data_IF_306780817945
#
_entry.id   IF_306780817945
#
_cell.length_a   1.000
_cell.length_b   1.000
_cell.length_c   1.000
_cell.angle_alpha   90.00
_cell.angle_beta   90.00
_cell.angle_gamma   90.00
#
_symmetry.space_group_name_H-M   'P 1'
#
loop_
_entity.id
_entity.type
_entity.pdbx_description
1 polymer ?
#
# COMPACT_ATOMS: atom_id res chain seq x y z
N UNK A 1 -14.97 30.63 23.36
CA UNK A 1 -15.08 30.41 24.35
C UNK A 1 -14.73 29.18 24.90
N UNK A 2 -13.49 28.66 25.61
CA UNK A 2 -12.66 27.75 25.68
C UNK A 2 -13.33 27.37 26.97
N UNK A 3 -13.46 25.92 27.06
CA UNK A 3 -13.73 25.61 28.56
C UNK A 3 -12.59 24.24 28.35
N UNK A 4 -11.46 24.39 29.35
CA UNK A 4 -10.68 23.57 29.95
C UNK A 4 -11.02 23.15 31.12
N UNK A 5 -11.46 21.95 31.28
CA UNK A 5 -11.41 20.90 32.75
C UNK A 5 -10.20 20.53 32.91
N UNK A 6 -10.12 20.76 34.10
CA UNK A 6 -8.50 20.41 34.81
C UNK A 6 -8.96 18.80 35.57
N UNK A 7 -8.23 17.47 35.47
CA UNK A 7 -8.31 16.45 36.07
C UNK A 7 -7.13 16.47 37.16
N UNK A 8 -8.03 16.38 37.93
CA UNK A 8 -7.16 16.45 39.28
C UNK A 8 -6.97 15.10 40.25
N UNK A 9 -5.78 15.16 40.59
CA UNK A 9 -5.06 13.92 40.47
C UNK A 9 -4.42 13.72 42.08
N UNK A 10 -5.64 12.74 42.73
CA UNK A 10 -5.65 13.01 44.39
C UNK A 10 -4.69 12.14 44.83
N UNK A 11 -3.59 12.13 45.53
CA UNK A 11 -2.31 11.25 46.12
C UNK A 11 -3.05 11.04 47.40
N UNK A 12 -3.56 9.88 47.74
CA UNK A 12 -3.46 9.24 49.16
C UNK A 12 -2.18 8.68 49.80
N UNK A 13 -1.88 9.51 50.66
CA UNK A 13 -0.71 8.56 51.73
C UNK A 13 -1.56 8.25 52.66
N UNK A 14 -1.42 7.11 52.91
CA UNK A 14 -1.08 6.45 54.52
C UNK A 14 0.01 5.34 54.23
N UNK A 15 0.92 5.71 55.80
CA UNK A 15 2.07 5.52 56.01
C UNK A 15 1.39 4.19 57.31
N UNK A 16 2.76 3.52 57.60
CA UNK A 16 3.41 3.20 58.78
C UNK A 16 3.22 1.92 58.54
N UNK A 17 4.35 1.26 59.29
CA UNK A 17 4.89 0.17 59.76
C UNK A 17 5.66 -1.07 59.47
N UNK A 18 6.47 -1.78 59.76
CA UNK A 18 6.98 -3.17 60.43
C UNK A 18 8.25 -3.57 59.51
N UNK A 19 9.00 -3.64 60.19
CA UNK A 19 9.91 -4.24 59.86
C UNK A 19 10.26 -5.79 59.35
N UNK A 20 10.90 -6.50 58.72
CA UNK A 20 12.19 -7.50 58.46
C UNK A 20 12.95 -7.63 57.84
N UNK A 21 14.14 -7.99 57.34
CA UNK A 21 15.03 -8.12 56.53
C UNK A 21 14.97 -9.79 55.89
N UNK A 22 15.05 -9.89 54.52
CA UNK A 22 15.82 -10.74 53.06
C UNK A 22 16.48 -10.06 52.24
N UNK A 23 17.44 -10.01 51.78
CA UNK A 23 18.53 -10.36 50.72
C UNK A 23 17.92 -10.47 49.76
N UNK A 24 17.79 -10.16 48.23
CA UNK A 24 17.77 -10.92 47.28
C UNK A 24 18.41 -9.38 46.28
N UNK A 25 19.16 -9.96 45.65
CA UNK A 25 19.30 -9.05 44.38
C UNK A 25 18.41 -9.46 43.03
N UNK A 26 17.57 -7.85 42.73
CA UNK A 26 17.17 -8.12 41.30
C UNK A 26 17.78 -6.73 40.67
N UNK A 27 18.74 -7.03 39.74
CA UNK A 27 18.97 -6.36 38.96
C UNK A 27 17.94 -5.41 38.05
N UNK A 28 18.29 -3.85 38.57
CA UNK A 28 16.86 -3.20 37.31
C UNK A 28 17.55 -2.97 36.28
N UNK A 29 16.59 -3.81 35.11
CA UNK A 29 16.85 -3.64 33.86
C UNK A 29 16.32 -1.95 33.51
N UNK A 30 16.81 -1.29 33.18
CA UNK A 30 16.78 0.45 32.37
C UNK A 30 16.38 -0.59 31.09
N UNK A 31 14.80 -0.28 30.87
CA UNK A 31 14.70 0.09 29.65
C UNK A 31 15.02 1.50 28.80
N UNK A 32 16.04 1.20 28.25
CA UNK A 32 16.40 2.55 27.17
C UNK A 32 15.05 2.40 26.29
N UNK A 33 14.55 3.75 25.97
CA UNK A 33 13.27 3.89 24.80
C UNK A 33 14.24 4.74 24.16
N UNK A 34 14.85 3.94 23.35
CA UNK A 34 15.52 4.65 21.84
C UNK A 34 14.21 5.16 20.95
N UNK A 35 14.13 6.25 20.92
CA UNK A 35 13.53 7.27 20.00
C UNK A 35 14.26 7.04 18.56
N UNK A 36 13.34 5.89 18.04
CA UNK A 36 14.17 5.99 16.85
C UNK A 36 13.70 7.22 16.12
N UNK A 37 14.73 8.11 15.54
CA UNK A 37 14.61 8.94 14.68
C UNK A 37 14.35 8.58 13.82
N UNK A 38 13.14 8.52 12.39
CA UNK A 38 12.82 7.98 11.39
C UNK A 38 13.19 8.86 10.82
N UNK A 39 14.53 9.38 10.01
CA UNK A 39 15.01 10.08 9.22
C UNK A 39 14.49 9.23 7.72
N UNK A 40 13.76 10.39 7.42
CA UNK A 40 12.95 10.11 6.05
C UNK A 40 13.66 10.08 5.17
N UNK A 41 14.72 9.53 4.55
CA UNK A 41 15.88 8.67 3.63
C UNK A 41 14.63 9.46 2.48
N UNK A 42 15.12 10.40 1.88
CA UNK A 42 14.51 10.79 0.52
C UNK A 42 15.11 9.74 0.00
N UNK A 43 14.48 8.49 -0.81
CA UNK A 43 15.41 7.91 -1.96
C UNK A 43 14.66 8.30 -3.35
N UNK A 44 16.00 8.69 -3.83
CA UNK A 44 16.02 9.51 -5.36
C UNK A 44 15.12 8.22 -5.93
N UNK A 45 14.23 8.44 -7.49
CA UNK A 45 13.99 7.35 -8.12
C UNK A 45 14.82 6.49 -8.75
N UNK A 46 15.64 5.51 -8.10
CA UNK A 46 16.24 4.05 -9.19
C UNK A 46 15.69 4.42 -10.12
N UNK A 47 15.89 4.20 -10.85
CA UNK A 47 15.01 4.13 -12.74
C UNK A 47 15.20 2.21 -12.49
N UNK A 48 13.60 1.56 -11.89
CA UNK A 48 13.96 0.59 -12.02
C UNK A 48 13.56 0.20 -13.69
N UNK A 49 14.76 -0.45 -13.80
CA UNK A 49 14.46 -1.06 -15.22
C UNK A 49 13.38 -1.99 -15.71
N UNK A 50 12.38 -1.40 -16.21
CA UNK A 50 10.88 -2.54 -16.95
C UNK A 50 11.20 -3.97 -16.73
N UNK A 51 10.71 -4.88 -16.16
CA UNK A 51 10.90 -6.37 -16.14
C UNK A 51 10.68 -7.04 -17.46
N UNK A 52 11.00 -7.80 -17.91
CA UNK A 52 10.32 -8.81 -19.28
C UNK A 52 8.90 -9.12 -19.05
N UNK A 53 8.46 -9.06 -20.24
CA UNK A 53 7.23 -9.57 -19.54
C UNK A 53 7.00 -10.68 -19.39
N UNK A 54 6.73 -11.17 -18.49
CA UNK A 54 6.08 -12.73 -18.24
C UNK A 54 4.45 -13.22 -18.31
N UNK A 55 4.62 -14.22 -18.16
CA UNK A 55 3.14 -14.90 -18.72
C UNK A 55 2.11 -14.36 -20.22
N UNK A 56 1.42 -14.42 -20.24
CA UNK A 56 0.53 -14.14 -21.27
C UNK A 56 0.06 -12.77 -21.87
N UNK A 57 -0.08 -12.60 -22.84
CA UNK A 57 -0.80 -11.24 -23.10
C UNK A 57 -2.23 -11.11 -22.92
N UNK A 58 -2.56 -9.91 -22.29
CA UNK A 58 -3.77 -10.23 -21.59
C UNK A 58 -5.15 -10.19 -22.78
N UNK A 59 -4.48 -9.93 -23.70
CA UNK A 59 -5.42 -9.78 -25.49
C UNK A 59 -5.76 -11.45 -25.84
N UNK A 60 -4.71 -12.15 -24.70
CA UNK A 60 -5.64 -14.12 -25.00
C UNK A 60 -6.34 -14.16 -24.17
N UNK A 61 -6.67 -13.46 -23.14
CA UNK A 61 -7.37 -14.02 -21.77
C UNK A 61 -9.08 -13.47 -22.65
N UNK A 62 -10.04 -14.06 -21.83
CA UNK A 62 -11.43 -13.71 -22.23
C UNK A 62 -11.77 -13.70 -20.70
N UNK A 63 -13.06 -12.68 -20.98
CA UNK A 63 -13.80 -12.55 -19.51
C UNK A 63 -15.41 -13.35 -19.77
N UNK A 64 -15.68 -14.11 -19.12
CA UNK A 64 -16.55 -14.45 -18.67
C UNK A 64 -17.55 -14.13 -17.11
N UNK A 65 -19.10 -13.84 -16.88
CA UNK A 65 -20.06 -13.31 -15.93
C UNK A 65 -19.92 -11.97 -15.91
N UNK A 66 -20.48 -11.40 -14.54
CA UNK A 66 -20.77 -10.29 -14.91
C UNK A 66 -20.01 -9.62 -13.38
N UNK A 67 -19.99 -8.23 -13.56
CA UNK A 67 -19.11 -7.55 -12.53
C UNK A 67 -20.46 -7.63 -11.14
N UNK A 68 -19.58 -7.87 -10.09
CA UNK A 68 -18.33 -8.08 -9.86
C UNK A 68 -17.26 -9.38 -9.71
N UNK A 69 -18.49 -10.50 -10.67
CA UNK A 69 -18.23 -11.77 -10.71
C UNK A 69 -17.63 -12.03 -11.80
N UNK A 70 -16.51 -11.60 -12.46
CA UNK A 70 -16.06 -11.14 -13.68
C UNK A 70 -14.45 -12.33 -13.20
N UNK A 71 -14.40 -13.12 -14.18
CA UNK A 71 -13.48 -14.37 -14.46
C UNK A 71 -13.03 -14.53 -15.58
N UNK A 72 -11.69 -14.47 -15.68
CA UNK A 72 -10.75 -14.44 -16.87
C UNK A 72 -10.63 -15.67 -16.97
N UNK A 73 -10.26 -16.09 -18.14
CA UNK A 73 -10.11 -17.89 -19.01
C UNK A 73 -9.01 -17.13 -20.04
N UNK A 74 -8.28 -18.42 -20.46
CA UNK A 74 -7.49 -18.14 -21.37
C UNK A 74 -8.32 -18.64 -22.82
N UNK A 75 -8.05 -18.08 -23.56
CA UNK A 75 -8.85 -17.98 -25.03
C UNK A 75 -8.98 -19.61 -25.27
N UNK A 76 -9.70 -20.11 -26.04
CA UNK A 76 -9.85 -21.65 -25.88
C UNK A 76 -10.10 -22.61 -24.52
N UNK A 77 -9.77 -21.95 -23.42
CA UNK A 77 -9.91 -23.24 -22.28
C UNK A 77 -11.15 -22.43 -21.81
N UNK A 78 -11.69 -23.87 -20.73
CA UNK A 78 -12.86 -23.75 -19.80
C UNK A 78 -12.31 -23.29 -18.55
N UNK A 79 -10.82 -23.35 -18.05
CA UNK A 79 -10.75 -22.91 -16.92
C UNK A 79 -10.07 -21.67 -16.58
N UNK A 80 -10.51 -21.52 -15.32
CA UNK A 80 -10.15 -20.44 -15.10
C UNK A 80 -8.12 -19.92 -15.03
N UNK A 81 -8.09 -18.91 -15.50
CA UNK A 81 -6.65 -18.61 -15.78
C UNK A 81 -5.91 -18.66 -14.33
N UNK A 82 -5.00 -18.76 -14.31
CA UNK A 82 -3.81 -18.73 -12.96
C UNK A 82 -2.56 -18.31 -13.70
N UNK A 83 -2.13 -17.58 -13.19
CA UNK A 83 -0.69 -16.83 -13.92
C UNK A 83 -0.84 -15.11 -14.38
N UNK A 84 0.71 -14.91 -14.40
CA UNK A 84 0.31 -13.65 -14.93
C UNK A 84 -0.01 -13.12 -16.28
N UNK A 85 -0.51 -12.02 -16.30
CA UNK A 85 -0.85 -11.51 -17.56
C UNK A 85 -0.48 -10.10 -17.66
N UNK A 86 -0.01 -9.57 -18.65
CA UNK A 86 0.54 -8.13 -19.05
C UNK A 86 0.11 -7.69 -20.49
N UNK A 87 -0.12 -6.03 -20.39
CA UNK A 87 -0.59 -5.36 -21.15
C UNK A 87 0.61 -4.51 -21.71
N UNK A 88 0.75 -4.20 -23.14
CA UNK A 88 1.62 -3.20 -23.94
C UNK A 88 0.75 -1.59 -24.23
N UNK A 89 1.92 -0.42 -24.46
CA UNK A 89 1.21 0.42 -24.88
C UNK A 89 1.74 -0.13 -26.63
N UNK A 90 0.95 1.14 -27.02
CA UNK A 90 1.04 1.16 -28.81
C UNK A 90 2.50 0.74 -29.23
N UNK A 91 3.19 1.59 -29.05
CA UNK A 91 4.47 1.47 -28.63
C UNK A 91 5.44 0.19 -28.75
N UNK A 92 4.68 -0.99 -28.28
CA UNK A 92 5.34 -1.85 -27.59
C UNK A 92 5.91 -2.48 -26.48
N UNK A 93 6.00 -1.73 -26.08
CA UNK A 93 7.01 -1.31 -24.51
C UNK A 93 5.45 -1.96 -23.63
N UNK A 94 6.04 -2.33 -22.60
CA UNK A 94 5.47 -3.18 -20.75
C UNK A 94 4.66 -1.79 -20.30
N UNK A 95 3.23 -2.00 -20.22
CA UNK A 95 2.27 -1.08 -19.73
C UNK A 95 2.11 -1.52 -18.31
N UNK A 96 1.33 -2.91 -17.74
CA UNK A 96 0.88 -3.12 -16.82
C UNK A 96 1.31 -4.82 -16.76
N UNK A 97 1.58 -5.36 -15.53
CA UNK A 97 1.37 -6.94 -15.22
C UNK A 97 0.05 -6.61 -13.84
N UNK A 98 -0.80 -7.72 -14.23
CA UNK A 98 -1.19 -8.45 -13.58
C UNK A 98 -0.92 -9.90 -12.98
N UNK A 99 -1.58 -10.01 -11.59
CA UNK A 99 -1.47 -11.64 -10.92
C UNK A 99 -2.73 -12.28 -10.93
N UNK A 100 -3.25 -13.36 -11.47
CA UNK A 100 -4.43 -13.77 -11.58
C UNK A 100 -4.66 -15.41 -10.68
N UNK A 101 -5.93 -15.56 -10.03
CA UNK A 101 -5.36 -16.81 -9.25
C UNK A 101 -7.08 -17.22 -9.91
N UNK A 102 -7.32 -18.38 -10.06
CA UNK A 102 -8.35 -18.85 -10.61
C UNK A 102 -9.64 -17.94 -10.99
N UNK A 103 -8.79 -16.93 -12.15
CA UNK A 103 -9.80 -16.07 -13.02
C UNK A 103 -9.94 -14.85 -12.28
N UNK A 104 -9.66 -14.86 -11.18
CA UNK A 104 -9.41 -13.25 -10.29
C UNK A 104 -8.50 -13.01 -10.19
N UNK A 105 -8.07 -11.51 -10.32
CA UNK A 105 -6.67 -10.49 -10.22
C UNK A 105 -6.03 -11.12 -8.68
N UNK A 106 -5.49 -11.42 -8.44
CA UNK A 106 -4.89 -12.02 -7.09
C UNK A 106 -3.88 -11.77 -6.79
N UNK A 107 -3.28 -10.97 -6.18
CA UNK A 107 -1.74 -10.41 -5.96
C UNK A 107 -1.33 -8.80 -6.63
N UNK A 108 -0.11 -9.24 -7.06
CA UNK A 108 0.37 -7.58 -7.18
C UNK A 108 0.21 -7.10 -8.85
N UNK A 109 -0.51 -5.52 -9.01
CA UNK A 109 -0.71 -4.91 -10.65
C UNK A 109 0.37 -3.81 -10.29
N UNK A 110 1.31 -4.27 -10.96
CA UNK A 110 1.98 -3.08 -11.42
C UNK A 110 2.04 -2.50 -13.18
N UNK A 111 2.04 -1.35 -13.23
CA UNK A 111 1.54 -0.43 -14.09
C UNK A 111 2.77 1.06 -14.76
N UNK A 112 2.64 1.14 -16.00
CA UNK A 112 4.36 1.94 -15.97
C UNK A 112 3.63 2.63 -16.91
N UNK A 113 3.85 4.23 -16.74
CA UNK A 113 3.71 5.16 -18.26
C UNK A 113 4.49 5.38 -19.33
N UNK A 114 4.12 5.29 -20.38
CA UNK A 114 4.63 5.29 -21.90
C UNK A 114 6.19 5.87 -21.69
N UNK A 115 6.83 7.05 -20.63
CA UNK A 115 7.90 7.31 -20.33
C UNK A 115 8.83 6.53 -19.86
N UNK A 116 8.00 5.15 -18.98
CA UNK A 116 8.90 3.93 -18.27
C UNK A 116 9.29 3.89 -16.57
N UNK A 117 8.55 5.31 -16.37
CA UNK A 117 8.43 4.99 -15.00
C UNK A 117 7.07 4.86 -14.46
N UNK A 118 7.15 4.26 -13.31
CA UNK A 118 6.24 3.46 -12.77
C UNK A 118 4.80 4.37 -12.31
N UNK A 119 3.70 3.97 -13.23
CA UNK A 119 2.29 4.77 -12.95
C UNK A 119 1.42 4.13 -11.50
N UNK A 120 1.89 3.25 -11.34
CA UNK A 120 0.32 2.61 -10.39
C UNK A 120 1.16 1.00 -9.97
N UNK A 121 0.92 0.93 -8.39
CA UNK A 121 1.38 -0.12 -8.32
C UNK A 121 0.21 -0.31 -7.13
N UNK A 122 -0.46 -1.97 -6.61
CA UNK A 122 -1.01 -2.19 -5.67
C UNK A 122 -1.53 -3.83 -5.63
N UNK A 123 -2.42 -4.39 -4.45
CA UNK A 123 -2.01 -5.63 -4.88
C UNK A 123 -3.66 -5.77 -4.40
N UNK A 124 -4.16 -6.84 -4.98
CA UNK A 124 -5.23 -7.53 -5.56
C UNK A 124 -5.55 -8.88 -4.17
N UNK A 125 -6.74 -8.89 -4.26
CA UNK A 125 -7.53 -10.27 -3.44
C UNK A 125 -8.67 -10.79 -4.18
N UNK A 126 -8.81 -12.05 -4.78
CA UNK A 126 -10.29 -12.50 -5.22
C UNK A 126 -10.92 -11.14 -6.04
N UNK A 127 -9.74 -10.69 -6.74
CA UNK A 127 -10.79 -9.65 -8.04
C UNK A 127 -10.83 -8.44 -7.30
N UNK A 128 -10.67 -7.92 -5.55
CA UNK A 128 -10.42 -6.85 -5.35
C UNK A 128 -9.44 -5.87 -4.91
N UNK A 129 -9.15 -4.68 -4.59
CA UNK A 129 -8.10 -3.92 -4.41
C UNK A 129 -8.06 -4.37 -2.69
N UNK A 130 -6.64 -4.54 -2.04
CA UNK A 130 -6.45 -5.14 -1.03
C UNK A 130 -5.68 -4.85 -0.19
N UNK A 131 -4.90 -4.13 0.79
CA UNK A 131 -4.19 -3.16 1.31
C UNK A 131 -3.32 -2.15 0.61
N UNK A 132 -2.29 -1.46 0.09
CA UNK A 132 -2.13 -0.46 -0.14
C UNK A 132 -1.83 -0.25 -1.53
N UNK A 133 -2.39 0.90 -2.15
CA UNK A 133 -2.32 1.28 -3.56
C UNK A 133 -1.25 2.64 -3.98
N UNK A 134 -0.49 2.60 -4.55
CA UNK A 134 0.68 3.92 -4.81
C UNK A 134 -0.13 4.12 -6.40
N UNK A 135 0.04 4.92 -6.52
CA UNK A 135 -0.23 6.21 -7.72
C UNK A 135 0.79 6.86 -8.36
N UNK A 136 1.82 7.61 -9.21
CA UNK A 136 2.70 8.13 -9.53
C UNK A 136 2.05 8.78 -10.65
N UNK A 137 3.08 10.29 -10.55
CA UNK A 137 2.71 11.29 -11.43
C UNK A 137 4.12 10.72 -12.95
N UNK A 138 3.74 11.20 -13.88
CA UNK A 138 4.57 10.89 -15.38
C UNK A 138 6.31 11.71 -14.85
N UNK A 139 6.35 12.31 -14.17
CA UNK A 139 7.03 12.75 -13.31
C UNK A 139 7.82 11.89 -12.26
N UNK A 140 7.78 10.75 -12.40
CA UNK A 140 7.83 9.91 -10.79
C UNK A 140 7.69 9.82 -9.71
N UNK A 141 7.11 11.41 -9.05
CA UNK A 141 6.81 11.27 -8.00
C UNK A 141 5.51 11.33 -7.44
N UNK A 142 4.93 10.33 -6.33
CA UNK A 142 4.11 10.00 -5.52
C UNK A 142 2.37 11.32 -5.98
N UNK A 143 1.81 10.39 -6.56
CA UNK A 143 0.53 11.13 -6.74
C UNK A 143 -0.68 10.76 -5.62
N UNK A 144 -0.95 9.44 -5.90
CA UNK A 144 -1.85 8.92 -4.62
C UNK A 144 -1.50 7.75 -4.05
N UNK A 145 -1.83 7.48 -2.39
CA UNK A 145 -1.82 6.39 -1.85
C UNK A 145 -3.07 6.34 -1.27
N UNK A 146 -3.75 5.18 -1.45
CA UNK A 146 -4.71 4.66 -0.95
C UNK A 146 -4.57 3.27 -0.17
N UNK A 147 -5.27 3.04 0.75
CA UNK A 147 -5.30 2.31 1.48
C UNK A 147 -7.16 1.31 1.53
N UNK A 148 -6.39 0.03 0.95
CA UNK A 148 -8.08 -0.57 0.59
C UNK A 148 -8.00 -2.19 1.49
N UNK A 149 -9.23 -2.34 1.71
CA UNK A 149 -9.71 -3.76 2.50
C UNK A 149 -10.93 -4.23 1.97
N UNK A 150 -11.01 -5.25 0.98
CA UNK A 150 -11.89 -5.99 0.29
C UNK A 150 -12.42 -5.41 -0.71
N UNK A 151 -11.96 -4.41 -1.21
CA UNK A 151 -12.05 -3.56 -2.42
C UNK A 151 -12.86 -1.99 -1.64
N UNK A 152 -13.08 -1.83 -0.36
CA UNK A 152 -13.11 -0.45 0.20
C UNK A 152 -11.67 0.53 0.42
N UNK A 153 -12.06 1.21 0.09
CA UNK A 153 -10.96 2.30 0.23
C UNK A 153 -10.97 3.11 1.68
N UNK A 154 -10.21 2.87 2.77
CA UNK A 154 -9.80 2.56 4.13
C UNK A 154 -9.48 4.26 4.61
N UNK A 155 -8.51 4.60 3.37
CA UNK A 155 -7.82 6.11 3.78
C UNK A 155 -6.77 6.23 2.52
N UNK A 156 -7.03 7.52 2.31
CA UNK A 156 -6.23 8.07 1.04
C UNK A 156 -5.17 9.23 1.40
N UNK A 157 -4.26 9.56 0.07
CA UNK A 157 -3.32 10.76 0.69
C UNK A 157 -3.25 11.22 -1.21
N UNK A 158 -2.65 12.43 -0.68
CA UNK A 158 -2.37 12.81 -2.21
C UNK A 158 -1.66 14.28 -2.08
N UNK A 159 -0.58 14.04 -3.65
CA UNK A 159 0.60 15.02 -3.91
C UNK A 159 0.57 15.60 -5.46
N UNK A 160 0.61 16.56 -5.46
CA UNK A 160 0.79 17.10 -7.17
C UNK A 160 1.83 16.67 -7.58
N UNK A 161 1.96 17.82 -8.68
CA UNK A 161 3.27 17.49 -9.70
C UNK A 161 4.92 17.49 -8.80
N UNK A 162 4.95 18.10 -8.35
CA UNK A 162 6.05 19.02 -7.21
C UNK A 162 6.21 18.09 -6.36
N UNK A 163 5.15 17.29 -5.70
CA UNK A 163 5.46 16.45 -4.85
C UNK A 163 5.65 16.74 -3.05
N UNK A 164 4.54 17.90 -3.43
CA UNK A 164 3.79 18.76 -2.01
C UNK A 164 2.27 17.96 -1.66
N UNK A 165 2.60 17.60 -0.49
CA UNK A 165 1.00 17.14 -0.05
C UNK A 165 0.02 18.18 -0.02
N UNK A 166 -1.28 17.59 -0.95
CA UNK A 166 -2.61 18.23 -1.16
C UNK A 166 -3.79 18.04 -0.48
N UNK A 167 -4.46 18.13 -0.22
CA UNK A 167 -5.97 17.70 0.45
C UNK A 167 -7.01 16.92 -0.22
N UNK A 168 -6.75 17.19 -1.91
CA UNK A 168 -7.89 16.54 -2.94
C UNK A 168 -7.41 16.10 -4.14
N UNK A 169 -7.92 15.03 -4.35
CA UNK A 169 -7.30 14.79 -5.55
C UNK A 169 -7.58 15.82 -6.85
N UNK A 170 -8.26 16.65 -6.93
CA UNK A 170 -8.32 17.39 -7.77
C UNK A 170 -7.15 19.18 -7.57
N UNK A 171 -6.63 19.08 -6.59
CA UNK A 171 -5.27 19.48 -6.28
C UNK A 171 -3.70 19.12 -6.53
N UNK A 172 -4.06 17.39 -6.59
CA UNK A 172 -2.58 16.77 -6.60
C UNK A 172 -3.02 16.58 -8.57
N UNK A 173 -4.00 17.13 -9.24
CA UNK A 173 -3.46 16.71 -10.88
C UNK A 173 -2.84 17.95 -11.42
N UNK A 174 -2.67 19.42 -10.64
CA UNK A 174 -1.77 20.32 -10.62
C UNK A 174 0.10 20.63 -10.81
#
# INVERSE_FOLDING_TARGET
MKNIVPIAITILTVGCGGKDESTTETKAVEEKVQEVKEEAKTEEPVAETKPKPEGVNHNELKERGEYPDIIQYLKGSDTPYTGKAFDLHPNGELSSVYTYKNGKQHGLLVGWHTNGQKQVEGNFKEGKADGLMVGWHKNGKKHIEGNFKDGELISEKYWNSKGEPVATAEESRK
#
